data_IF_840633089140
#
_entry.id   IF_840633089140
#
_cell.length_a   1.000
_cell.length_b   1.000
_cell.length_c   1.000
_cell.angle_alpha   90.00
_cell.angle_beta   90.00
_cell.angle_gamma   90.00
#
_symmetry.space_group_name_H-M   'P 1'
#
loop_
_entity.id
_entity.type
_entity.pdbx_description
1 polymer ?
#
# COMPACT_ATOMS: atom_id res chain seq x y z
N UNK A 1 2.66 15.44 56.67
CA UNK A 1 3.06 16.06 55.56
C UNK A 1 3.73 15.41 54.91
N UNK A 2 4.97 15.47 55.03
CA UNK A 2 6.17 14.53 54.49
C UNK A 2 5.35 12.92 53.34
N UNK A 3 4.35 12.30 53.95
CA UNK A 3 4.16 10.84 53.39
C UNK A 3 3.00 11.38 52.31
N UNK A 4 1.95 12.31 52.29
CA UNK A 4 1.48 12.82 51.78
C UNK A 4 2.26 13.41 49.97
N UNK A 5 3.18 14.29 50.27
CA UNK A 5 3.88 14.65 49.49
C UNK A 5 4.54 13.43 48.66
N UNK A 6 5.20 12.52 49.24
CA UNK A 6 5.55 11.28 48.92
C UNK A 6 4.76 10.49 47.92
N UNK A 7 3.64 10.65 48.33
CA UNK A 7 2.23 9.65 47.76
C UNK A 7 1.65 10.23 46.14
N UNK A 8 1.77 11.95 46.46
CA UNK A 8 1.73 13.28 45.09
C UNK A 8 2.77 12.97 44.34
N UNK A 9 4.00 13.20 44.49
CA UNK A 9 5.20 12.86 43.42
C UNK A 9 5.13 11.71 43.32
N UNK A 10 4.76 10.63 43.55
CA UNK A 10 4.73 9.11 42.72
C UNK A 10 3.43 8.94 41.79
N UNK A 11 2.41 9.48 42.27
CA UNK A 11 1.22 9.58 41.63
C UNK A 11 1.31 10.26 40.20
N UNK A 12 2.09 11.39 40.53
CA UNK A 12 2.56 12.67 39.33
C UNK A 12 3.72 11.49 38.89
N UNK A 13 4.15 10.90 39.06
CA UNK A 13 5.70 10.30 38.27
C UNK A 13 4.68 8.71 37.42
N UNK A 14 3.42 8.40 37.94
CA UNK A 14 2.89 7.09 37.22
C UNK A 14 2.28 8.20 36.24
N UNK A 15 1.52 9.31 36.10
CA UNK A 15 1.05 10.16 35.26
C UNK A 15 1.73 10.69 33.86
N UNK A 16 3.18 10.77 34.05
CA UNK A 16 3.95 11.42 33.41
C UNK A 16 4.17 10.29 32.20
N UNK A 17 4.41 8.66 32.48
CA UNK A 17 5.00 7.39 32.32
C UNK A 17 4.07 7.03 31.19
N UNK A 18 2.71 7.52 30.98
CA UNK A 18 1.29 7.48 30.19
C UNK A 18 1.83 8.25 28.43
N UNK A 19 2.84 8.87 29.08
CA UNK A 19 2.26 9.93 27.55
C UNK A 19 3.53 9.60 26.39
N UNK A 20 4.61 8.44 27.34
CA UNK A 20 5.78 8.49 26.47
C UNK A 20 5.51 7.13 25.36
N UNK A 21 4.61 6.75 25.00
CA UNK A 21 4.48 5.23 24.50
C UNK A 21 4.39 5.49 22.81
N UNK A 22 4.06 6.78 22.25
CA UNK A 22 3.58 6.96 21.08
C UNK A 22 5.35 6.96 19.84
N UNK A 23 6.11 6.97 20.52
CA UNK A 23 7.21 7.57 19.76
C UNK A 23 8.31 6.38 19.29
N UNK A 24 8.18 5.24 19.58
CA UNK A 24 8.91 3.76 19.78
C UNK A 24 8.75 3.21 18.17
N UNK A 25 8.28 3.26 17.97
CA UNK A 25 8.33 2.54 16.02
C UNK A 25 9.27 3.11 14.97
N UNK A 26 9.49 4.83 15.15
CA UNK A 26 10.17 5.24 14.57
C UNK A 26 11.02 6.37 14.75
N UNK A 27 11.96 6.10 14.08
CA UNK A 27 13.57 6.96 14.24
C UNK A 27 13.97 7.80 13.13
N UNK A 28 14.46 9.01 13.25
CA UNK A 28 15.14 9.54 12.39
C UNK A 28 16.54 8.92 11.55
N UNK A 29 16.83 8.61 10.45
CA UNK A 29 18.27 8.04 10.27
C UNK A 29 18.99 9.18 9.14
N UNK A 30 20.12 9.35 10.27
CA UNK A 30 21.68 10.21 9.83
C UNK A 30 22.23 9.56 9.24
N UNK A 31 22.51 8.49 8.71
CA UNK A 31 23.30 7.42 7.98
C UNK A 31 23.33 7.97 6.26
N UNK A 32 25.14 8.40 5.76
CA UNK A 32 24.83 9.18 4.60
C UNK A 32 23.71 8.15 3.95
N UNK A 33 23.16 8.13 2.17
CA UNK A 33 22.76 7.28 1.46
C UNK A 33 23.65 6.25 0.98
N UNK A 34 25.22 6.94 0.59
CA UNK A 34 25.88 6.43 -0.24
C UNK A 34 26.33 4.98 0.53
N UNK A 35 26.32 5.03 1.99
CA UNK A 35 26.53 3.94 2.67
C UNK A 35 25.64 2.86 2.89
N UNK A 36 24.40 3.25 2.80
CA UNK A 36 22.95 2.32 2.36
C UNK A 36 22.98 1.45 1.46
N UNK A 37 23.03 -0.05 1.62
CA UNK A 37 22.45 -0.87 0.49
C UNK A 37 20.37 -1.08 -0.01
N UNK A 38 20.49 -0.11 -1.06
CA UNK A 38 19.54 0.19 -1.19
C UNK A 38 18.61 -1.35 -1.63
N UNK A 39 17.07 -0.96 -1.55
CA UNK A 39 15.99 -1.85 -2.35
C UNK A 39 16.33 -0.97 -3.50
N UNK A 40 16.03 -2.55 -4.41
CA UNK A 40 15.66 -2.73 -6.11
C UNK A 40 14.61 -1.16 -6.39
N UNK A 41 13.56 -0.68 -5.35
CA UNK A 41 12.43 0.09 -5.55
C UNK A 41 13.46 1.46 -6.20
N UNK A 42 14.61 1.84 -5.38
CA UNK A 42 15.30 3.15 -5.52
C UNK A 42 15.80 3.52 -6.40
N UNK A 43 16.49 1.91 -7.44
CA UNK A 43 17.10 2.07 -8.49
C UNK A 43 16.32 2.62 -9.50
N UNK A 44 15.00 2.92 -9.43
CA UNK A 44 13.46 3.45 -10.64
C UNK A 44 14.42 4.48 -10.90
N UNK A 45 14.37 5.38 -12.07
CA UNK A 45 14.27 6.40 -12.71
C UNK A 45 13.94 7.69 -12.21
N UNK A 46 12.34 7.01 -11.71
CA UNK A 46 11.20 7.52 -11.05
C UNK A 46 11.31 8.18 -9.53
N UNK A 47 12.44 7.39 -8.84
CA UNK A 47 12.61 7.52 -7.44
C UNK A 47 12.73 9.23 -7.42
N UNK A 48 12.09 9.55 -6.20
CA UNK A 48 12.64 10.71 -5.77
C UNK A 48 13.88 11.06 -5.11
N UNK A 49 14.28 12.16 -5.40
CA UNK A 49 15.58 12.48 -4.91
C UNK A 49 15.30 13.27 -3.53
N UNK A 50 14.43 13.79 -3.16
CA UNK A 50 14.00 14.89 -2.26
C UNK A 50 13.25 13.45 -1.17
N UNK A 51 14.05 12.91 0.06
CA UNK A 51 13.70 12.06 0.64
C UNK A 51 14.23 12.37 1.85
N UNK A 52 13.41 12.17 3.09
CA UNK A 52 13.61 11.82 4.75
C UNK A 52 13.94 10.28 4.74
N UNK A 53 14.81 10.38 5.28
CA UNK A 53 15.00 8.55 6.09
C UNK A 53 14.68 8.39 7.28
N UNK A 54 14.19 7.16 7.54
CA UNK A 54 13.61 7.05 9.07
C UNK A 54 14.20 5.34 8.98
N UNK A 55 14.44 4.58 10.61
CA UNK A 55 14.39 3.40 10.68
C UNK A 55 12.89 2.80 11.63
N UNK A 56 12.45 2.10 11.07
CA UNK A 56 11.90 1.35 11.56
C UNK A 56 11.91 0.11 12.30
N UNK A 57 10.81 0.19 13.75
CA UNK A 57 11.33 -0.70 14.77
C UNK A 57 10.01 -1.40 14.38
N UNK A 58 9.99 -2.86 13.45
CA UNK A 58 8.94 -3.58 12.63
C UNK A 58 8.51 -4.05 13.22
N UNK A 59 8.74 -5.30 14.16
CA UNK A 59 8.04 -6.13 15.11
C UNK A 59 6.72 -5.38 16.07
N UNK A 60 7.39 -4.37 16.92
CA UNK A 60 6.22 -3.77 17.80
C UNK A 60 5.37 -2.78 16.72
N UNK A 61 5.87 -2.37 15.94
CA UNK A 61 4.95 -1.80 14.86
C UNK A 61 3.70 -2.76 14.24
N UNK A 62 4.39 -4.07 13.67
CA UNK A 62 3.43 -5.12 13.19
C UNK A 62 2.74 -5.57 14.38
N UNK A 63 3.33 -5.92 15.51
CA UNK A 63 2.13 -6.34 16.71
C UNK A 63 1.17 -5.23 17.10
N UNK A 64 1.17 -4.06 17.07
CA UNK A 64 0.26 -2.80 16.81
C UNK A 64 -0.62 -3.17 15.72
N UNK A 65 -0.43 -2.85 14.92
CA UNK A 65 -1.45 -3.39 13.58
C UNK A 65 -1.91 -4.64 13.56
N UNK A 66 -1.33 -5.91 14.05
CA UNK A 66 -1.98 -6.98 14.05
C UNK A 66 -2.93 -7.33 15.03
N UNK A 67 -2.72 -6.51 16.26
CA UNK A 67 -3.82 -6.15 17.30
C UNK A 67 -5.30 -6.12 16.59
N UNK A 68 -6.11 -5.64 15.78
CA UNK A 68 -6.85 -4.80 15.20
C UNK A 68 -7.40 -5.86 14.44
N UNK A 69 -6.56 -7.39 13.80
CA UNK A 69 -6.87 -7.77 12.57
C UNK A 69 -7.90 -9.13 13.41
N UNK A 70 -9.09 -9.49 12.55
CA UNK A 70 -9.64 -10.27 12.83
C UNK A 70 -11.17 -10.20 13.30
N UNK A 71 -11.74 -11.04 13.30
CA UNK A 71 -13.87 -11.00 13.31
C UNK A 71 -14.22 -11.06 14.97
N UNK A 72 -13.37 -10.63 15.35
CA UNK A 72 -14.02 -11.47 17.51
C UNK A 72 -13.63 -9.40 17.52
N UNK A 73 -12.89 -8.63 17.60
CA UNK A 73 -12.72 -7.23 18.00
C UNK A 73 -13.78 -6.68 18.22
N UNK A 74 -14.50 -5.72 19.08
CA UNK A 74 -15.94 -5.51 19.70
C UNK A 74 -14.41 -3.57 19.27
N UNK A 75 -13.76 -3.67 19.49
CA UNK A 75 -12.88 -1.84 18.92
C UNK A 75 -11.65 -2.76 18.04
N UNK A 76 -11.64 -2.36 16.59
CA UNK A 76 -10.50 -3.09 15.74
C UNK A 76 -10.56 -1.70 15.29
N UNK A 77 -9.63 -0.37 15.87
CA UNK A 77 -8.81 0.38 15.57
C UNK A 77 -7.50 0.09 16.74
N UNK A 78 -6.46 0.75 15.95
CA UNK A 78 -5.44 0.78 16.88
C UNK A 78 -5.06 2.55 16.50
N UNK A 79 -4.31 3.47 17.30
CA UNK A 79 -3.34 4.51 16.97
C UNK A 79 -1.68 4.19 16.93
N UNK A 80 -1.12 4.62 15.96
CA UNK A 80 0.31 4.55 15.37
C UNK A 80 -0.04 5.35 14.74
N UNK A 81 1.88 5.99 15.38
CA UNK A 81 2.81 7.21 14.52
C UNK A 81 3.58 6.97 13.65
N UNK A 82 3.36 7.55 12.37
CA UNK A 82 4.00 7.36 11.14
C UNK A 82 4.68 8.78 10.87
N UNK A 83 6.09 9.08 10.34
CA UNK A 83 6.72 10.11 9.76
C UNK A 83 6.35 10.73 8.49
N UNK A 84 5.94 12.30 8.42
CA UNK A 84 5.84 12.51 7.18
C UNK A 84 6.83 13.38 6.66
N UNK A 85 7.04 14.11 5.55
CA UNK A 85 7.75 14.38 4.38
C UNK A 85 8.25 15.88 5.19
N UNK A 86 8.06 16.24 6.27
CA UNK A 86 8.41 17.32 6.79
C UNK A 86 9.26 16.85 7.68
N UNK A 87 9.08 14.84 8.03
CA UNK A 87 9.89 14.80 9.14
C UNK A 87 9.50 14.70 10.53
N UNK A 88 8.27 14.89 10.89
CA UNK A 88 7.86 14.94 11.73
C UNK A 88 6.84 14.12 11.70
N UNK A 89 6.46 12.94 13.74
CA UNK A 89 5.53 12.30 13.35
C UNK A 89 4.16 12.48 13.59
N UNK A 90 3.19 11.83 13.20
CA UNK A 90 1.76 12.14 12.99
C UNK A 90 1.25 10.65 13.21
N UNK A 91 -0.18 10.82 14.01
CA UNK A 91 -0.95 9.87 14.76
C UNK A 91 -1.95 9.52 13.58
N UNK A 92 -2.52 8.14 13.78
CA UNK A 92 -3.54 8.16 13.02
C UNK A 92 -4.46 6.75 13.40
N UNK A 93 -5.31 6.87 13.69
CA UNK A 93 -6.42 5.82 13.77
C UNK A 93 -6.66 5.12 12.76
N UNK A 94 -6.11 3.62 12.85
CA UNK A 94 -6.30 2.79 11.57
C UNK A 94 -7.07 1.63 12.00
N UNK A 95 -8.20 0.98 10.89
CA UNK A 95 -8.47 -0.23 11.26
C UNK A 95 -7.88 -1.33 9.88
N UNK A 96 -8.23 -2.45 9.97
CA UNK A 96 -7.93 -3.61 8.71
C UNK A 96 -8.82 -2.72 7.60
N UNK A 97 -8.21 -3.10 6.82
CA UNK A 97 -8.24 -2.72 5.36
C UNK A 97 -8.47 -3.87 4.13
N UNK A 98 -8.37 -5.08 3.97
CA UNK A 98 -8.35 -6.33 3.36
C UNK A 98 -8.42 -5.65 2.27
N UNK A 99 -7.22 -6.46 1.51
CA UNK A 99 -7.35 -6.05 -0.23
C UNK A 99 -7.44 -7.81 -0.99
N UNK A 100 -7.82 -8.74 -0.35
CA UNK A 100 -7.88 -10.05 -0.39
C UNK A 100 -9.24 -10.73 -0.38
N UNK A 101 -10.12 -11.50 -0.88
CA UNK A 101 -10.80 -12.16 -0.56
C UNK A 101 -10.42 -13.31 0.86
N UNK A 102 -11.53 -13.56 1.62
CA UNK A 102 -11.68 -14.42 2.61
C UNK A 102 -10.44 -15.43 2.96
N UNK A 103 -10.72 -16.37 1.62
CA UNK A 103 -10.19 -17.60 1.42
C UNK A 103 -8.70 -17.78 1.20
N UNK A 104 -8.21 -15.95 0.73
CA UNK A 104 -6.93 -15.70 0.36
C UNK A 104 -6.35 -15.22 1.74
N UNK A 105 -6.87 -13.97 2.02
CA UNK A 105 -6.64 -14.01 3.67
C UNK A 105 -5.94 -14.61 4.84
N UNK A 106 -7.23 -15.87 4.62
CA UNK A 106 -6.40 -16.83 5.40
C UNK A 106 -5.22 -17.49 5.09
N UNK A 107 -4.62 -17.74 3.82
CA UNK A 107 -3.62 -18.66 3.36
C UNK A 107 -2.42 -17.61 3.90
N UNK A 108 -2.63 -16.74 3.41
CA UNK A 108 -0.85 -15.05 3.54
C UNK A 108 -1.48 -14.24 5.03
N UNK A 109 -1.70 -14.98 6.01
CA UNK A 109 -2.24 -13.89 7.13
C UNK A 109 -0.95 -13.02 7.53
N UNK A 110 0.10 -12.86 6.93
CA UNK A 110 1.09 -12.02 7.07
C UNK A 110 1.15 -10.29 6.18
N UNK A 111 0.52 -11.03 5.19
CA UNK A 111 0.18 -9.79 4.42
C UNK A 111 -0.92 -9.13 4.71
N UNK A 112 -0.94 -7.92 5.00
CA UNK A 112 -2.35 -6.96 5.38
C UNK A 112 -1.73 -5.66 5.07
N UNK A 113 -3.51 -5.22 4.73
CA UNK A 113 -3.78 -3.73 4.74
C UNK A 113 -4.68 -3.25 5.49
N UNK A 114 -4.66 -1.72 5.73
CA UNK A 114 -4.95 -1.06 6.88
C UNK A 114 -5.78 0.21 6.03
N UNK A 115 -6.78 1.08 6.34
CA UNK A 115 -6.99 2.30 6.18
C UNK A 115 -6.90 2.99 7.96
N UNK A 116 -6.41 4.20 7.56
CA UNK A 116 -6.69 5.01 8.66
C UNK A 116 -6.63 6.35 8.62
N UNK A 117 -7.74 7.16 10.03
CA UNK A 117 -7.76 8.46 9.71
C UNK A 117 -6.69 9.61 10.82
N UNK A 118 -5.99 10.58 10.22
CA UNK A 118 -5.56 11.42 11.05
C UNK A 118 -6.19 12.02 12.41
N UNK A 119 -5.10 11.68 13.09
CA UNK A 119 -5.44 12.42 14.46
C UNK A 119 -5.13 13.59 14.42
N UNK A 120 -3.72 14.08 14.00
CA UNK A 120 -2.83 15.11 14.03
C UNK A 120 -3.30 15.81 13.01
N UNK A 121 -3.33 15.82 11.65
CA UNK A 121 -4.43 16.40 10.85
C UNK A 121 -5.39 15.40 9.93
N UNK A 122 -6.39 15.81 10.65
CA UNK A 122 -8.29 15.23 10.22
C UNK A 122 -8.35 15.17 9.10
N UNK A 123 -7.84 16.08 8.26
CA UNK A 123 -7.96 16.00 6.56
C UNK A 123 -7.41 14.73 6.00
N UNK A 124 -6.19 14.30 6.46
CA UNK A 124 -5.35 13.45 6.31
C UNK A 124 -6.31 11.80 6.14
N UNK A 125 -6.11 11.22 5.34
CA UNK A 125 -6.27 9.68 5.50
C UNK A 125 -5.20 9.14 4.75
N UNK A 126 -4.92 7.62 5.71
CA UNK A 126 -3.43 6.93 5.60
C UNK A 126 -4.17 5.80 4.88
N UNK A 127 -3.59 5.10 3.77
CA UNK A 127 -3.93 3.55 3.10
C UNK A 127 -2.18 3.32 3.31
N UNK A 128 -2.39 2.00 4.15
CA UNK A 128 -0.74 0.92 4.57
C UNK A 128 -0.97 -0.31 4.32
N UNK A 129 0.08 -0.87 3.42
CA UNK A 129 0.18 -2.23 3.45
C UNK A 129 1.45 -2.79 4.23
N UNK A 130 1.33 -3.99 4.98
CA UNK A 130 2.39 -4.52 5.61
C UNK A 130 2.82 -5.83 5.33
N UNK A 131 4.13 -6.37 5.25
CA UNK A 131 4.59 -7.97 4.86
C UNK A 131 5.57 -8.07 5.51
N UNK A 132 6.20 -9.11 4.90
CA UNK A 132 7.18 -9.62 5.43
C UNK A 132 8.11 -8.63 4.58
N UNK A 133 7.63 -8.67 3.96
CA UNK A 133 8.91 -7.37 2.62
C UNK A 133 8.56 -5.58 2.94
N UNK A 134 8.04 -5.20 4.74
CA UNK A 134 8.12 -4.26 5.23
C UNK A 134 6.55 -3.64 5.10
N UNK A 135 6.90 -2.27 5.61
CA UNK A 135 5.83 -1.39 5.68
C UNK A 135 5.48 -0.40 4.16
N UNK A 136 4.27 -0.30 3.33
CA UNK A 136 4.43 0.51 2.27
C UNK A 136 2.59 1.67 2.62
N UNK A 137 3.23 2.94 2.50
CA UNK A 137 1.99 3.70 2.99
C UNK A 137 1.48 4.71 2.04
N UNK A 138 0.63 5.11 1.43
CA UNK A 138 -0.29 6.41 1.31
C UNK A 138 -0.66 7.49 1.99
N UNK A 139 -0.44 8.44 2.27
CA UNK A 139 -1.41 9.45 2.61
C UNK A 139 -1.91 10.54 1.96
N UNK A 140 -3.32 10.52 1.91
CA UNK A 140 -3.64 11.78 1.09
C UNK A 140 -4.12 12.36 1.69
N UNK A 141 -3.85 13.98 1.47
CA UNK A 141 -4.28 15.37 2.22
C UNK A 141 -5.05 16.19 1.27
N UNK A 142 -5.65 16.77 1.87
CA UNK A 142 -6.57 18.24 1.08
C UNK A 142 -5.99 19.38 0.76
N UNK A 143 -5.77 19.73 -0.29
CA UNK A 143 -4.88 20.58 -0.80
C UNK A 143 -3.49 21.02 -0.56
N UNK A 144 -2.84 19.36 -0.46
CA UNK A 144 -1.16 19.38 -0.25
C UNK A 144 -1.04 18.00 -1.14
N UNK A 145 0.13 17.88 -1.70
CA UNK A 145 0.17 17.16 -2.31
C UNK A 145 0.53 15.29 -1.10
N UNK A 146 0.39 14.26 -1.84
CA UNK A 146 0.11 12.91 -1.31
C UNK A 146 1.54 12.33 -0.74
N UNK A 147 1.77 12.14 0.23
CA UNK A 147 3.19 10.97 0.77
C UNK A 147 3.33 9.88 0.76
N UNK A 148 4.16 9.41 0.74
CA UNK A 148 4.54 7.73 0.75
C UNK A 148 5.58 7.69 1.62
N UNK A 149 5.66 6.46 2.54
CA UNK A 149 6.97 5.68 3.23
C UNK A 149 6.98 4.16 2.11
N UNK A 150 8.27 4.34 2.23
CA UNK A 150 8.63 2.66 1.14
C UNK A 150 9.97 2.42 1.77
N UNK A 151 10.24 1.46 2.03
CA UNK A 151 11.54 0.40 1.92
C UNK A 151 12.79 1.58 1.29
N UNK A 152 13.89 1.44 1.69
CA UNK A 152 14.94 2.76 1.29
C UNK A 152 16.08 1.30 1.03
N UNK A 153 16.72 0.78 2.47
CA UNK A 153 17.00 -0.25 2.25
C UNK A 153 16.85 -2.06 2.09
N UNK A 154 18.38 -2.51 1.65
CA UNK A 154 17.88 -3.51 1.02
C UNK A 154 17.05 -4.81 1.89
N UNK A 155 17.76 -4.45 3.60
CA UNK A 155 17.06 -5.12 4.70
C UNK A 155 15.95 -4.68 5.32
N UNK A 156 14.94 -3.93 4.70
CA UNK A 156 13.72 -3.08 5.12
C UNK A 156 13.58 -2.58 6.60
N UNK A 157 14.72 -2.07 6.95
CA UNK A 157 15.30 -1.47 8.35
C UNK A 157 15.00 -0.03 7.88
N UNK A 158 15.06 0.55 6.91
CA UNK A 158 15.00 2.14 6.59
C UNK A 158 14.32 2.41 5.54
N UNK A 159 13.44 3.66 5.49
CA UNK A 159 12.45 3.96 4.76
C UNK A 159 12.67 5.08 4.32
N UNK A 160 12.04 5.45 3.27
CA UNK A 160 12.20 6.79 2.79
C UNK A 160 10.78 7.45 3.18
N UNK A 161 10.72 8.48 3.17
CA UNK A 161 9.63 9.41 3.27
C UNK A 161 9.49 10.84 2.45
N UNK A 162 8.38 10.42 1.07
CA UNK A 162 8.33 11.80 0.32
C UNK A 162 6.92 12.15 0.25
N UNK A 163 7.31 13.13 -1.12
CA UNK A 163 6.04 13.97 -1.30
C UNK A 163 6.04 13.54 -2.71
N UNK A 164 4.60 13.12 -3.57
CA UNK A 164 4.54 13.17 -4.81
C UNK A 164 4.30 14.04 -5.39
N UNK A 165 6.39 14.06 -6.20
CA UNK A 165 6.30 14.94 -7.22
C UNK A 165 6.49 14.42 -8.58
N UNK A 166 5.37 14.24 -9.48
CA UNK A 166 6.04 13.65 -10.67
C UNK A 166 6.38 15.05 -11.67
N UNK A 167 7.28 15.41 -12.35
CA UNK A 167 7.71 16.28 -13.32
C UNK A 167 7.08 15.53 -14.60
N UNK A 168 6.20 16.05 -15.32
CA UNK A 168 5.17 15.83 -16.13
C UNK A 168 6.29 15.50 -17.04
N UNK A 169 6.18 14.66 -18.34
CA UNK A 169 6.79 14.14 -19.27
C UNK A 169 8.09 13.06 -19.29
N UNK A 170 8.76 12.87 -18.32
CA UNK A 170 9.88 12.09 -17.61
C UNK A 170 9.57 10.35 -18.15
N UNK A 171 8.16 9.96 -18.31
CA UNK A 171 8.16 8.82 -18.39
C UNK A 171 8.53 8.45 -19.73
N UNK A 172 9.35 6.99 -19.82
CA UNK A 172 10.03 6.64 -21.01
C UNK A 172 8.85 6.19 -21.80
N UNK A 173 7.50 5.93 -21.27
CA UNK A 173 6.81 5.08 -22.46
C UNK A 173 5.50 5.95 -22.52
N UNK A 174 4.94 5.76 -24.28
CA UNK A 174 4.03 6.28 -24.20
C UNK A 174 2.82 5.89 -24.06
N UNK A 175 1.84 5.79 -23.41
CA UNK A 175 -0.04 4.95 -23.75
C UNK A 175 -0.03 4.88 -24.86
N UNK A 176 -0.42 3.35 -25.69
CA UNK A 176 -0.35 3.31 -26.83
C UNK A 176 -1.93 2.95 -26.93
N UNK A 177 -2.59 2.95 -26.09
CA UNK A 177 -4.13 2.60 -25.75
C UNK A 177 -4.69 3.35 -26.77
N UNK A 178 -5.33 3.13 -27.67
CA UNK A 178 -6.19 4.35 -28.56
C UNK A 178 -7.66 4.39 -28.45
N UNK A 179 -7.61 5.44 -27.17
CA UNK A 179 -8.97 6.14 -26.39
C UNK A 179 -10.48 6.16 -27.88
N UNK A 180 -9.72 6.28 -29.20
CA UNK A 180 -11.35 6.60 -30.03
C UNK A 180 -12.13 5.26 -30.09
N UNK A 181 -11.46 4.37 -30.01
CA UNK A 181 -12.33 2.79 -29.89
C UNK A 181 -13.25 2.66 -28.70
N UNK A 182 -12.53 2.97 -27.48
CA UNK A 182 -13.01 2.69 -26.63
C UNK A 182 -14.16 4.03 -26.22
N UNK A 183 -13.47 5.40 -26.63
CA UNK A 183 -14.65 6.65 -26.13
C UNK A 183 -16.04 6.29 -27.22
N UNK A 184 -16.14 5.81 -28.48
CA UNK A 184 -17.04 5.48 -29.55
C UNK A 184 -18.01 4.60 -29.00
N UNK A 185 -17.14 3.18 -28.44
CA UNK A 185 -18.20 2.30 -27.68
C UNK A 185 -18.70 2.67 -26.45
N UNK A 186 -17.86 3.69 -25.50
CA UNK A 186 -18.71 4.36 -24.31
C UNK A 186 -19.62 4.63 -24.56
N UNK A 187 -19.65 5.78 -25.38
CA UNK A 187 -20.30 6.84 -25.85
C UNK A 187 -21.90 6.28 -26.62
N UNK A 188 -21.81 5.49 -26.90
CA UNK A 188 -22.78 4.70 -27.72
C UNK A 188 -23.60 3.93 -26.60
N UNK A 189 -22.96 3.11 -25.65
CA UNK A 189 -24.03 2.56 -24.28
C UNK A 189 -24.31 3.48 -22.94
N UNK A 190 -23.70 5.20 -23.13
CA UNK A 190 -23.91 5.74 -22.14
C UNK A 190 -24.90 6.44 -22.79
N UNK A 191 -25.29 6.69 -23.83
CA UNK A 191 -26.59 7.38 -24.60
C UNK A 191 -28.08 6.46 -24.25
N UNK A 192 -27.59 5.09 -23.55
CA UNK A 192 -28.85 4.48 -23.23
C UNK A 192 -28.79 4.32 -21.77
N UNK A 193 -27.68 4.83 -21.14
CA UNK A 193 -27.72 4.50 -19.18
C UNK A 193 -28.68 5.89 -18.79
N UNK A 194 -29.52 6.06 -18.45
CA UNK A 194 -29.98 6.74 -17.63
C UNK A 194 -29.26 6.90 -16.38
N UNK A 195 -28.53 8.28 -16.36
CA UNK A 195 -27.60 8.32 -14.95
C UNK A 195 -28.42 7.97 -13.68
N UNK A 196 -28.14 6.71 -13.49
CA UNK A 196 -29.08 6.07 -11.96
C UNK A 196 -28.26 7.54 -11.01
N UNK A 197 -29.34 8.22 -10.40
CA UNK A 197 -28.88 8.52 -9.08
C UNK A 197 -27.69 7.90 -7.97
N UNK A 198 -26.64 9.04 -8.05
CA UNK A 198 -25.43 8.47 -7.25
C UNK A 198 -26.26 7.96 -6.05
N UNK A 199 -25.81 6.55 -5.96
CA UNK A 199 -25.93 6.00 -4.79
C UNK A 199 -25.10 6.43 -3.72
N UNK A 200 -26.07 7.12 -2.58
CA UNK A 200 -25.39 8.05 -1.70
C UNK A 200 -24.36 7.14 -0.52
N UNK A 201 -23.15 7.08 -0.56
CA UNK A 201 -21.90 6.63 0.82
C UNK A 201 -21.67 5.96 0.52
N UNK A 202 -22.07 4.49 -0.24
CA UNK A 202 -21.61 3.48 0.16
C UNK A 202 -20.78 2.76 -1.03
N UNK A 203 -19.37 2.67 -0.31
CA UNK A 203 -18.52 1.84 -0.83
C UNK A 203 -18.97 0.38 -1.51
N UNK A 204 -18.66 0.45 -2.86
CA UNK A 204 -19.35 -1.16 -3.40
C UNK A 204 -17.60 -1.84 -3.43
N UNK A 205 -17.39 -2.94 -3.35
CA UNK A 205 -16.56 -4.26 -3.19
C UNK A 205 -16.50 -4.72 -4.59
N UNK A 206 -15.80 -4.75 -5.90
CA UNK A 206 -15.77 -5.57 -6.65
C UNK A 206 -14.38 -6.66 -6.94
N UNK A 207 -14.69 -7.87 -7.13
CA UNK A 207 -14.71 -8.68 -7.30
C UNK A 207 -12.87 -8.84 -8.34
N UNK A 208 -11.17 -9.11 -8.36
CA UNK A 208 -10.65 -9.00 -9.35
C UNK A 208 -9.94 -9.68 -9.22
N UNK A 209 -9.87 -10.34 -10.51
CA UNK A 209 -8.77 -11.36 -11.02
C UNK A 209 -7.55 -10.55 -11.45
N UNK A 210 -6.70 -11.29 -10.95
CA UNK A 210 -5.11 -10.76 -11.91
C UNK A 210 -4.25 -11.56 -11.73
N UNK A 211 -3.71 -11.36 -13.40
CA UNK A 211 -2.97 -12.47 -14.00
C UNK A 211 -1.62 -11.71 -13.62
N UNK A 212 -0.27 -12.44 -13.33
CA UNK A 212 0.99 -12.20 -13.26
C UNK A 212 2.31 -12.74 -14.31
N UNK A 213 2.65 -12.11 -14.95
CA UNK A 213 4.28 -12.43 -15.63
C UNK A 213 5.00 -12.65 -15.37
N UNK A 214 5.86 -13.89 -15.72
CA UNK A 214 7.25 -14.17 -14.69
C UNK A 214 8.02 -12.99 -15.02
N UNK A 215 8.27 -12.02 -15.33
CA UNK A 215 8.85 -11.10 -15.22
C UNK A 215 8.91 -10.28 -13.80
N UNK A 216 7.59 -10.12 -14.00
CA UNK A 216 7.19 -9.68 -12.58
C UNK A 216 7.35 -10.56 -11.59
N UNK A 217 7.06 -11.31 -11.78
CA UNK A 217 7.32 -12.40 -10.45
C UNK A 217 8.81 -12.40 -9.78
N UNK A 218 9.25 -12.84 -10.82
CA UNK A 218 11.23 -12.64 -10.81
C UNK A 218 11.70 -11.30 -10.35
N UNK A 219 10.85 -10.30 -10.81
CA UNK A 219 11.71 -9.06 -10.28
C UNK A 219 11.52 -8.82 -8.84
N UNK A 220 10.22 -9.42 -8.24
CA UNK A 220 9.97 -9.57 -6.52
C UNK A 220 10.87 -10.52 -6.14
N UNK A 221 11.58 -11.41 -6.99
CA UNK A 221 12.79 -12.52 -6.48
C UNK A 221 11.62 -13.63 -6.38
N UNK A 222 10.41 -13.71 -6.75
CA UNK A 222 9.65 -15.34 -6.84
C UNK A 222 9.79 -15.99 -8.16
N UNK A 223 11.03 -17.30 -8.80
CA UNK A 223 11.32 -18.33 -9.19
C UNK A 223 9.96 -19.75 -9.36
N UNK A 224 9.69 -19.26 -8.27
CA UNK A 224 8.71 -20.89 -8.17
C UNK A 224 7.36 -20.65 -7.32
N UNK A 225 6.25 -21.44 -7.57
CA UNK A 225 5.13 -21.03 -6.81
C UNK A 225 5.15 -21.64 -5.29
N UNK A 226 6.24 -21.60 -4.60
CA UNK A 226 6.18 -21.51 -2.95
C UNK A 226 6.61 -20.00 -2.98
N UNK A 227 6.98 -19.39 -3.60
CA UNK A 227 7.53 -18.06 -3.53
C UNK A 227 6.35 -16.95 -3.81
N UNK A 228 5.18 -17.27 -3.96
CA UNK A 228 4.04 -16.50 -4.18
C UNK A 228 4.26 -15.63 -3.69
N UNK A 229 4.16 -15.43 -2.01
CA UNK A 229 3.77 -14.63 -1.07
C UNK A 229 4.60 -13.35 -1.40
N UNK A 230 5.50 -13.88 -2.13
CA UNK A 230 6.33 -12.31 -2.29
C UNK A 230 6.01 -11.60 -3.66
N UNK A 231 5.18 -11.94 -4.36
CA UNK A 231 4.59 -11.70 -5.73
C UNK A 231 2.99 -10.94 -4.71
N UNK A 232 2.40 -11.84 -4.11
CA UNK A 232 0.97 -11.38 -3.02
C UNK A 232 1.25 -9.87 -2.50
N UNK A 233 2.52 -9.97 -1.95
CA UNK A 233 2.81 -8.75 -1.79
C UNK A 233 3.05 -7.38 -1.89
N UNK A 234 3.44 -7.68 -2.74
CA UNK A 234 3.72 -6.74 -4.35
C UNK A 234 2.07 -6.06 -5.00
N UNK A 235 1.48 -7.22 -4.76
CA UNK A 235 0.19 -6.87 -5.48
C UNK A 235 -0.53 -6.39 -4.51
N UNK A 236 -0.58 -6.47 -3.30
CA UNK A 236 -1.42 -6.19 -2.02
C UNK A 236 -0.89 -4.57 -1.81
N UNK A 237 0.39 -4.21 -1.78
CA UNK A 237 0.86 -2.75 -1.90
C UNK A 237 0.19 -2.20 -3.38
N UNK A 238 0.36 -2.61 -4.10
CA UNK A 238 -0.20 -1.70 -5.45
C UNK A 238 -2.10 -1.19 -5.30
N UNK A 239 -2.56 -2.57 -4.71
CA UNK A 239 -3.96 -2.56 -4.93
C UNK A 239 -4.66 -1.45 -3.24
N UNK A 240 -3.64 -1.18 -2.31
CA UNK A 240 -3.68 -0.62 -0.93
C UNK A 240 -4.04 0.99 -1.86
N UNK A 241 -2.47 1.13 -2.58
CA UNK A 241 -3.05 2.74 -3.27
C UNK A 241 -4.10 2.80 -4.45
N UNK A 242 -4.28 1.61 -4.89
CA UNK A 242 -5.65 1.79 -6.00
C UNK A 242 -6.47 1.74 -5.03
N UNK A 243 -6.62 1.53 -4.43
CA UNK A 243 -7.90 1.22 -3.28
C UNK A 243 -8.24 2.83 -2.87
N UNK A 244 -7.04 3.36 -2.27
CA UNK A 244 -7.50 4.76 -1.61
C UNK A 244 -7.20 5.58 -2.64
N UNK A 245 -7.58 5.62 -3.99
CA UNK A 245 -7.84 6.35 -5.41
C UNK A 245 -9.22 6.12 -5.37
N UNK A 246 -9.92 4.99 -5.43
CA UNK A 246 -10.61 4.22 -6.21
C UNK A 246 -12.03 4.20 -5.19
N UNK A 247 -11.69 4.20 -4.01
CA UNK A 247 -12.73 4.49 -2.39
C UNK A 247 -13.40 5.83 -2.45
N UNK A 248 -11.95 6.75 -2.74
CA UNK A 248 -12.18 8.25 -2.46
C UNK A 248 -12.98 8.67 -3.89
N UNK A 249 -12.66 8.49 -5.16
CA UNK A 249 -12.59 8.96 -6.32
C UNK A 249 -14.41 8.60 -7.33
N UNK A 250 -14.63 7.22 -6.72
CA UNK A 250 -15.17 6.04 -7.34
C UNK A 250 -16.09 5.09 -6.08
N UNK A 251 -15.92 5.69 -4.98
CA UNK A 251 -16.30 4.80 -3.91
C UNK A 251 -16.85 3.08 -4.52
N UNK A 252 -15.31 2.90 -5.01
CA UNK A 252 -15.33 1.47 -5.44
C UNK A 252 -13.95 1.00 -4.36
N UNK A 253 -14.16 -0.53 -4.00
CA UNK A 253 -12.83 -1.18 -3.58
C UNK A 253 -12.56 -2.46 -4.38
N UNK A 254 -11.49 -2.80 -4.92
CA UNK A 254 -11.44 -4.31 -5.36
C UNK A 254 -10.73 -5.21 -4.27
N UNK A 255 -11.24 -6.53 -4.43
CA UNK A 255 -10.53 -7.18 -3.75
C UNK A 255 -10.34 -8.53 -4.87
N UNK A 256 -8.89 -9.16 -4.08
CA UNK A 256 -7.94 -10.05 -5.05
C UNK A 256 -9.03 -11.70 -4.80
N UNK A 257 -9.43 -11.94 -5.67
CA UNK A 257 -9.60 -13.28 -5.91
C UNK A 257 -8.64 -14.30 -5.30
N UNK A 258 -8.93 -15.34 -4.58
CA UNK A 258 -8.14 -16.11 -4.19
C UNK A 258 -7.62 -17.16 -5.72
N UNK A 259 -8.30 -17.42 -6.67
CA UNK A 259 -8.35 -18.04 -7.85
C UNK A 259 -6.79 -17.21 -8.45
N UNK A 260 -6.83 -15.98 -8.11
CA UNK A 260 -5.52 -15.67 -8.70
C UNK A 260 -4.27 -15.90 -8.47
N UNK A 261 -3.76 -16.71 -7.61
CA UNK A 261 -3.14 -17.42 -7.70
C UNK A 261 -2.56 -18.52 -8.27
N UNK A 262 -3.56 -19.03 -8.96
CA UNK A 262 -3.36 -19.52 -10.31
C UNK A 262 -3.09 -19.15 -11.54
N UNK A 263 -2.98 -17.86 -11.87
CA UNK A 263 -2.62 -17.30 -13.12
C UNK A 263 -1.38 -16.37 -12.61
N UNK A 264 -0.41 -17.11 -11.68
CA UNK A 264 0.75 -16.17 -11.38
C UNK A 264 2.05 -17.40 -12.10
N UNK A 265 2.85 -16.11 -12.64
CA UNK A 265 3.93 -17.49 -13.52
C UNK A 265 5.10 -16.92 -13.34
N UNK A 266 5.84 -17.80 -13.28
CA UNK A 266 7.09 -18.17 -12.77
C UNK A 266 8.58 -17.67 -13.71
N UNK A 267 8.22 -18.82 -14.92
CA UNK A 267 9.15 -19.07 -16.23
C UNK A 267 8.68 -17.72 -16.98
N UNK A 268 9.46 -17.67 -17.76
CA UNK A 268 9.10 -16.30 -18.51
C UNK A 268 9.69 -17.59 -20.29
N UNK A 269 9.59 -18.54 -20.33
CA UNK A 269 9.96 -18.82 -21.57
C UNK A 269 8.32 -19.97 -21.47
N UNK A 270 7.42 -20.33 -20.64
CA UNK A 270 6.54 -20.71 -20.36
C UNK A 270 5.14 -20.18 -19.80
N UNK A 271 5.25 -18.77 -19.85
CA UNK A 271 4.46 -18.30 -19.30
C UNK A 271 3.41 -18.16 -20.67
N UNK A 272 2.01 -17.56 -20.38
CA UNK A 272 1.38 -17.04 -21.84
C UNK A 272 1.38 -15.54 -22.33
N UNK A 273 2.45 -15.08 -21.93
CA UNK A 273 2.49 -13.44 -22.26
C UNK A 273 3.36 -13.31 -22.97
N UNK A 274 3.24 -12.23 -23.94
CA UNK A 274 3.99 -11.94 -24.82
C UNK A 274 5.52 -10.81 -24.83
N UNK A 275 6.47 -10.83 -24.93
CA UNK A 275 7.51 -9.84 -24.45
C UNK A 275 6.87 -8.63 -24.42
N UNK A 276 7.81 -7.79 -23.56
CA UNK A 276 7.24 -6.49 -23.55
C UNK A 276 6.80 -5.12 -24.84
N UNK A 277 8.08 -5.56 -26.23
CA UNK A 277 7.83 -4.91 -26.92
C UNK A 277 6.64 -5.40 -28.43
N UNK A 278 6.42 -6.26 -27.88
CA UNK A 278 4.83 -6.95 -28.82
C UNK A 278 3.94 -6.95 -28.46
N UNK A 279 3.79 -7.49 -26.45
CA UNK A 279 2.97 -6.98 -25.24
C UNK A 279 2.18 -5.94 -25.46
N UNK A 280 2.88 -4.86 -25.09
CA UNK A 280 2.74 -3.19 -25.21
C UNK A 280 2.03 -2.88 -26.17
N UNK A 281 2.29 -3.38 -27.71
CA UNK A 281 1.27 -2.92 -29.02
C UNK A 281 -0.42 -3.85 -28.59
N UNK A 282 -0.50 -4.47 -28.13
CA UNK A 282 -1.71 -4.55 -27.48
C UNK A 282 -2.35 -6.07 -27.56
N UNK A 283 -0.92 -6.95 -27.77
CA UNK A 283 -1.54 -8.34 -27.59
C UNK A 283 -1.62 -8.86 -26.13
N UNK A 284 -1.27 -8.19 -25.20
CA UNK A 284 -1.48 -8.79 -23.42
C UNK A 284 -3.03 -8.90 -23.61
N UNK A 285 -3.75 -7.97 -24.14
CA UNK A 285 -5.10 -7.90 -24.20
C UNK A 285 -5.98 -8.88 -24.43
N UNK A 286 -5.38 -9.30 -25.49
CA UNK A 286 -6.17 -10.87 -25.54
C UNK A 286 -5.45 -12.46 -25.34
N UNK A 287 -4.15 -12.18 -24.74
CA UNK A 287 -3.45 -13.09 -24.26
C UNK A 287 -4.33 -12.97 -22.66
N UNK A 288 -4.41 -12.35 -21.42
CA UNK A 288 -5.19 -12.06 -20.78
C UNK A 288 -6.24 -13.06 -20.67
N UNK A 289 -7.03 -12.09 -21.89
CA UNK A 289 -8.29 -12.96 -22.10
C UNK A 289 -7.87 -14.18 -21.97
N UNK A 290 -7.69 -14.64 -22.88
CA UNK A 290 -7.23 -16.33 -23.01
C UNK A 290 -6.38 -16.63 -21.69
N UNK A 291 -6.05 -16.34 -20.79
CA UNK A 291 -5.78 -16.53 -19.63
C UNK A 291 -6.35 -16.63 -18.47
N UNK A 292 -7.47 -16.03 -18.41
CA UNK A 292 -9.06 -15.85 -17.88
C UNK A 292 -9.91 -16.42 -17.96
N UNK A 293 -10.35 -16.95 -18.92
CA UNK A 293 -11.30 -17.58 -19.41
C UNK A 293 -11.03 -18.98 -20.23
#
# INVERSE_FOLDING_TARGET
>A
MKKILLLTTLLVLILVSGYAQTDRFWSANFQSRSSITTDKAVSRQSYPTDIKLFRLNFLPFQQVLFSVVGKQAANKSAIISIPNAAGMLEEFTVVEASNFEAALQEKFPDIRSFSGKGITDKSATLKLSISPQGVQTMVFRSGADDEFIEPYSKDHTIYSVYKSHREKGKLPWNCTTEDQKISIALSEKMGTLQLAARSGGDVKTMRLAQSVTAEYSNYFGATSASQVSLVLAAINNTLTRCNGVYEKDLALHLNLVAASTNVIYYNPATDPYSAAATGAGGAWNRELQNTLT
#
